data_IF_197659500483
#
_entry.id   IF_197659500483
#
_cell.length_a   1.000
_cell.length_b   1.000
_cell.length_c   1.000
_cell.angle_alpha   90.00
_cell.angle_beta   90.00
_cell.angle_gamma   90.00
#
_symmetry.space_group_name_H-M   'P 1'
#
loop_
_entity.id
_entity.type
_entity.pdbx_description
1 polymer ?
#
# COMPACT_ATOMS: atom_id res chain seq x y z
N UNK A 1 61.95 31.69 -87.51
CA UNK A 1 62.79 30.56 -86.87
C UNK A 1 61.63 29.69 -85.89
N UNK A 2 62.09 28.72 -86.57
CA UNK A 2 61.97 27.20 -85.92
C UNK A 2 61.12 27.03 -84.35
N UNK A 3 60.63 26.49 -84.53
CA UNK A 3 59.11 26.19 -83.51
C UNK A 3 59.84 24.94 -83.15
N UNK A 4 60.11 24.82 -81.60
CA UNK A 4 60.76 23.91 -81.27
C UNK A 4 59.61 22.79 -80.35
N UNK A 5 59.22 21.77 -81.06
CA UNK A 5 58.32 20.55 -80.24
C UNK A 5 58.60 19.94 -79.07
N UNK A 6 58.26 20.35 -77.73
CA UNK A 6 58.60 19.63 -76.95
C UNK A 6 57.80 18.65 -76.18
N UNK A 7 57.67 17.56 -75.80
CA UNK A 7 56.68 16.79 -75.41
C UNK A 7 56.22 16.95 -74.66
N UNK A 8 54.90 16.96 -74.00
CA UNK A 8 53.99 17.39 -73.29
C UNK A 8 53.85 15.71 -71.62
N UNK A 9 54.53 16.35 -70.64
CA UNK A 9 54.09 15.44 -69.49
C UNK A 9 53.18 16.13 -68.80
N UNK A 10 51.68 15.19 -68.81
CA UNK A 10 50.94 15.05 -67.89
C UNK A 10 51.08 14.24 -66.61
N UNK A 11 51.40 15.31 -65.38
CA UNK A 11 51.61 14.82 -64.39
C UNK A 11 50.44 14.68 -63.61
N UNK A 12 50.10 13.61 -63.70
CA UNK A 12 48.28 12.84 -63.04
C UNK A 12 48.92 12.87 -61.60
N UNK A 13 48.51 14.33 -60.87
CA UNK A 13 48.77 14.44 -59.10
C UNK A 13 47.26 13.53 -58.75
N UNK A 14 47.38 12.09 -58.35
CA UNK A 14 46.73 11.32 -57.65
C UNK A 14 46.55 12.22 -56.37
N UNK A 15 45.73 13.31 -56.21
CA UNK A 15 44.90 13.57 -54.48
C UNK A 15 44.84 12.01 -54.05
N UNK A 16 46.15 11.65 -53.56
CA UNK A 16 45.49 10.19 -52.54
C UNK A 16 44.91 11.09 -51.28
N UNK A 17 43.66 10.93 -51.10
CA UNK A 17 42.51 11.37 -50.04
C UNK A 17 43.24 10.11 -49.19
N UNK A 18 43.89 10.21 -48.34
CA UNK A 18 43.65 9.12 -47.07
C UNK A 18 42.09 8.43 -46.67
N UNK A 19 41.74 7.71 -47.58
CA UNK A 19 40.28 7.28 -47.36
C UNK A 19 40.46 6.25 -46.35
N UNK A 20 40.35 7.41 -44.99
CA UNK A 20 40.17 6.33 -43.75
C UNK A 20 39.07 5.86 -43.30
N UNK A 21 38.79 4.92 -43.47
CA UNK A 21 37.85 4.15 -42.99
C UNK A 21 38.28 3.83 -41.53
N UNK A 22 37.63 4.98 -40.75
CA UNK A 22 38.00 5.19 -38.97
C UNK A 22 36.75 3.82 -38.76
N UNK A 23 37.03 2.83 -38.61
CA UNK A 23 36.43 1.51 -37.91
C UNK A 23 36.84 2.08 -36.30
N UNK A 24 36.32 1.54 -35.41
CA UNK A 24 36.80 2.10 -33.75
C UNK A 24 36.08 0.23 -33.36
N UNK A 25 37.31 0.01 -32.15
CA UNK A 25 37.26 -1.34 -31.55
C UNK A 25 36.57 -1.44 -30.65
N UNK A 26 35.86 -0.25 -30.51
CA UNK A 26 34.48 0.17 -29.50
C UNK A 26 33.24 -0.02 -30.29
N UNK A 27 32.24 -0.91 -29.73
CA UNK A 27 30.40 -0.79 -30.17
C UNK A 27 29.84 -0.65 -29.27
N UNK A 28 28.47 -0.86 -28.91
CA UNK A 28 27.27 -0.80 -28.91
C UNK A 28 25.86 -1.20 -28.31
N UNK A 29 25.64 -1.59 -27.91
CA UNK A 29 23.98 -1.39 -27.81
C UNK A 29 23.09 -1.34 -26.51
N UNK A 30 22.18 -1.24 -26.47
CA UNK A 30 21.24 -0.35 -24.98
C UNK A 30 20.50 -1.90 -24.78
N UNK A 31 20.49 -1.91 -23.52
CA UNK A 31 19.24 -2.32 -22.87
C UNK A 31 17.74 -1.53 -22.15
N UNK A 32 16.73 -1.85 -22.15
CA UNK A 32 15.83 -1.35 -22.01
C UNK A 32 15.38 -2.03 -20.67
N UNK A 33 15.16 -1.45 -19.23
CA UNK A 33 14.95 -2.12 -18.31
C UNK A 33 13.50 -0.64 -17.71
N UNK A 34 12.44 -1.62 -17.40
CA UNK A 34 11.11 -1.06 -16.93
C UNK A 34 11.09 -1.53 -15.66
N UNK A 35 10.14 -0.59 -14.84
CA UNK A 35 10.13 -0.84 -13.55
C UNK A 35 8.38 -0.52 -13.25
N UNK A 36 7.72 -1.43 -13.00
CA UNK A 36 6.03 -0.89 -13.06
C UNK A 36 5.64 -0.60 -11.79
N UNK A 37 4.53 0.30 -11.42
CA UNK A 37 3.92 0.66 -10.75
C UNK A 37 2.76 -0.55 -9.97
N UNK A 38 2.91 0.05 -8.93
CA UNK A 38 2.25 -1.85 -8.26
C UNK A 38 1.85 -1.15 -7.10
N UNK A 39 0.29 -1.77 -6.51
CA UNK A 39 -0.26 -0.95 -5.39
C UNK A 39 -1.21 -2.59 -4.75
N UNK A 40 -0.94 -3.09 -4.63
CA UNK A 40 -1.76 -4.64 -4.16
C UNK A 40 -1.74 -4.64 -2.44
N UNK A 41 -2.83 -5.25 -2.42
CA UNK A 41 -3.31 -4.84 -0.58
C UNK A 41 -3.92 -5.62 -0.42
N UNK A 42 -3.82 -6.85 0.66
CA UNK A 42 -4.90 -8.31 1.05
C UNK A 42 -4.72 -8.24 2.72
N UNK A 43 -5.92 -8.97 3.05
CA UNK A 43 -5.97 -9.42 4.60
C UNK A 43 -5.48 -10.65 4.66
N UNK A 44 -4.85 -10.79 5.81
CA UNK A 44 -4.41 -12.31 6.01
C UNK A 44 -4.51 -12.78 7.80
N UNK A 45 -4.88 -13.91 7.61
CA UNK A 45 -5.45 -14.21 8.59
C UNK A 45 -5.14 -16.21 8.39
N UNK A 46 -4.67 -16.46 9.75
CA UNK A 46 -4.66 -18.26 10.35
C UNK A 46 -6.13 -18.96 9.87
N UNK A 47 -6.63 -18.67 10.81
CA UNK A 47 -8.44 -18.87 10.53
C UNK A 47 -9.45 -18.31 9.62
N UNK A 48 -8.68 -17.39 8.98
CA UNK A 48 -10.12 -16.96 7.80
C UNK A 48 -10.23 -15.09 8.18
N UNK A 49 -10.28 -14.39 7.85
CA UNK A 49 -10.75 -13.10 7.90
C UNK A 49 -12.40 -12.28 8.49
N UNK A 50 -13.07 -13.30 8.46
CA UNK A 50 -14.36 -13.24 8.94
C UNK A 50 -13.90 -13.73 10.78
N UNK A 51 -14.65 -12.33 11.17
CA UNK A 51 -14.52 -12.47 12.86
C UNK A 51 -15.75 -12.26 13.53
N UNK A 52 -15.63 -12.72 14.57
CA UNK A 52 -16.96 -12.58 15.35
C UNK A 52 -16.59 -11.92 17.02
N UNK A 53 -17.82 -10.54 17.41
CA UNK A 53 -17.69 -9.48 18.49
C UNK A 53 -18.72 -9.81 18.96
N UNK A 54 -18.72 -10.42 20.56
CA UNK A 54 -19.67 -10.31 21.49
C UNK A 54 -19.57 -10.05 22.54
N UNK A 55 -21.11 -9.33 23.02
CA UNK A 55 -21.60 -9.18 24.26
C UNK A 55 -21.55 -10.84 24.97
N UNK A 56 -21.15 -10.45 26.30
CA UNK A 56 -21.19 -11.25 27.98
C UNK A 56 -22.43 -10.94 28.26
N UNK A 57 -23.17 -11.56 28.48
CA UNK A 57 -24.56 -11.98 29.04
C UNK A 57 -24.52 -11.72 30.96
N UNK A 58 -25.05 -11.22 31.64
CA UNK A 58 -24.71 -11.53 32.79
C UNK A 58 -25.63 -12.45 33.41
N UNK A 59 -24.93 -12.77 34.76
CA UNK A 59 -25.52 -14.55 35.10
C UNK A 59 -26.11 -13.82 36.43
N UNK A 60 -26.47 -13.16 36.79
CA UNK A 60 -26.88 -13.03 37.90
C UNK A 60 -28.13 -11.17 37.31
N UNK A 61 -29.20 -11.42 37.91
CA UNK A 61 -30.47 -10.33 37.70
C UNK A 61 -29.38 -9.23 38.33
N UNK A 62 -30.30 -8.06 37.25
CA UNK A 62 -29.76 -6.55 37.72
C UNK A 62 -27.97 -6.50 37.11
N UNK A 63 -27.53 -7.04 36.84
CA UNK A 63 -26.13 -6.73 36.35
C UNK A 63 -26.21 -6.28 34.84
N UNK A 64 -25.60 -5.56 33.75
CA UNK A 64 -25.15 -5.68 32.74
C UNK A 64 -24.71 -7.01 31.88
N UNK A 65 -25.03 -6.26 30.48
CA UNK A 65 -24.30 -7.02 29.48
C UNK A 65 -22.81 -6.43 29.45
N UNK A 66 -21.65 -7.45 29.39
CA UNK A 66 -20.46 -6.84 29.69
C UNK A 66 -19.65 -6.83 27.73
N UNK A 67 -19.48 -5.52 27.67
CA UNK A 67 -18.78 -5.29 25.73
C UNK A 67 -17.15 -4.95 26.15
N UNK A 68 -16.81 -6.54 25.73
CA UNK A 68 -15.38 -6.04 25.92
C UNK A 68 -14.57 -7.30 25.10
N UNK A 69 -14.95 -7.36 24.17
CA UNK A 69 -14.84 -8.51 22.95
C UNK A 69 -13.83 -7.54 21.95
N UNK A 70 -12.73 -8.52 21.66
CA UNK A 70 -11.15 -7.91 20.74
C UNK A 70 -11.12 -9.40 20.03
N UNK A 71 -10.52 -9.15 18.75
CA UNK A 71 -10.25 -9.77 18.06
C UNK A 71 -8.70 -9.45 17.14
N UNK A 72 -7.50 -10.31 16.66
CA UNK A 72 -6.18 -9.86 16.48
C UNK A 72 -5.60 -10.87 15.53
N UNK A 73 -6.30 -11.53 14.86
CA UNK A 73 -6.09 -12.89 13.70
C UNK A 73 -6.10 -11.86 12.46
N UNK A 74 -6.62 -10.67 11.89
CA UNK A 74 -6.61 -10.38 10.74
C UNK A 74 -4.89 -8.98 10.64
N UNK A 75 -4.52 -9.59 9.41
CA UNK A 75 -3.27 -8.74 9.46
C UNK A 75 -2.97 -7.96 7.94
N UNK A 76 -2.73 -6.98 7.96
CA UNK A 76 -2.76 -6.34 6.59
C UNK A 76 -1.56 -6.24 6.09
N UNK A 77 -1.44 -7.23 4.75
CA UNK A 77 -0.17 -7.57 3.62
C UNK A 77 -0.62 -6.54 2.35
N UNK A 78 0.86 -5.72 2.23
CA UNK A 78 0.91 -5.16 0.65
C UNK A 78 2.09 -5.64 -0.51
N UNK A 79 2.10 -4.84 -1.13
CA UNK A 79 3.33 -4.63 -2.12
C UNK A 79 3.12 -2.92 -3.03
N UNK A 80 3.79 -2.25 -2.81
CA UNK A 80 4.05 -0.94 -3.09
C UNK A 80 5.19 -0.58 -3.81
N UNK A 81 4.74 0.08 -5.17
CA UNK A 81 5.70 0.71 -5.72
C UNK A 81 5.19 1.63 -6.47
N UNK A 82 5.55 2.59 -5.56
CA UNK A 82 4.61 4.49 -6.31
C UNK A 82 5.34 4.53 -7.35
N UNK A 83 4.41 5.62 -8.01
CA UNK A 83 4.68 6.57 -9.33
C UNK A 83 5.54 7.67 -8.49
N UNK A 84 6.56 8.39 -9.31
CA UNK A 84 6.92 9.53 -8.93
C UNK A 84 7.07 10.57 -9.46
N UNK A 85 6.61 11.61 -9.36
CA UNK A 85 6.16 13.05 -9.79
C UNK A 85 6.96 14.04 -8.97
N UNK A 86 7.62 14.89 -10.48
CA UNK A 86 8.12 16.25 -10.25
C UNK A 86 9.77 15.69 -9.50
N UNK A 87 10.22 14.23 -9.47
CA UNK A 87 11.56 14.22 -8.89
C UNK A 87 11.41 13.74 -7.47
N UNK A 88 10.51 14.21 -6.97
CA UNK A 88 10.00 13.39 -5.41
C UNK A 88 9.29 11.33 -5.64
N UNK A 89 9.69 11.10 -4.43
CA UNK A 89 8.60 9.71 -4.56
C UNK A 89 7.48 9.82 -3.96
N UNK A 90 6.28 9.65 -4.72
CA UNK A 90 5.34 9.60 -3.95
C UNK A 90 5.00 8.67 -2.69
N UNK A 91 3.92 8.92 -1.44
CA UNK A 91 3.66 7.99 -0.85
C UNK A 91 1.75 7.49 -0.81
N UNK A 92 1.69 6.48 0.11
CA UNK A 92 0.86 6.04 -0.09
C UNK A 92 -0.01 5.83 0.87
N UNK A 93 -1.33 5.71 1.66
CA UNK A 93 -2.12 5.80 2.57
C UNK A 93 -3.07 4.23 2.67
N UNK A 94 -2.92 3.45 3.69
CA UNK A 94 -3.98 2.61 3.63
C UNK A 94 -5.30 3.20 4.99
N UNK A 95 -6.37 3.25 4.12
CA UNK A 95 -7.94 3.95 4.63
C UNK A 95 -8.39 2.58 5.10
N UNK A 96 -9.21 2.98 5.83
CA UNK A 96 -10.32 2.13 6.92
C UNK A 96 -11.65 2.31 6.97
N UNK A 97 -12.61 1.68 6.45
CA UNK A 97 -14.13 2.59 6.60
C UNK A 97 -15.47 0.89 6.85
N UNK A 98 -16.52 1.74 7.34
CA UNK A 98 -17.57 0.49 7.14
C UNK A 98 -17.96 0.72 5.94
N UNK A 99 -18.19 -0.35 5.16
CA UNK A 99 -19.11 -0.13 4.04
C UNK A 99 -20.34 -0.76 3.63
N UNK A 100 -20.64 -1.46 4.38
CA UNK A 100 -21.84 -1.99 4.64
C UNK A 100 -22.33 -2.53 5.93
N UNK A 101 -23.36 -2.45 6.33
CA UNK A 101 -24.31 -2.42 7.39
C UNK A 101 -23.29 -1.07 8.61
N UNK A 102 -23.77 -1.00 9.69
CA UNK A 102 -23.67 -0.21 10.72
C UNK A 102 -23.37 -0.64 12.31
N UNK A 103 -22.31 0.22 13.15
CA UNK A 103 -22.38 -0.18 14.42
C UNK A 103 -23.53 -0.27 14.88
N UNK A 104 -24.21 -1.03 15.85
CA UNK A 104 -25.72 -1.50 16.71
C UNK A 104 -25.25 -0.52 18.13
N UNK A 105 -26.95 0.46 17.54
CA UNK A 105 -26.87 1.67 18.97
C UNK A 105 -25.92 1.12 20.15
N UNK A 106 -25.33 2.12 20.66
CA UNK A 106 -25.23 1.98 22.21
C UNK A 106 -23.57 1.09 22.14
N UNK A 107 -23.18 0.67 21.04
CA UNK A 107 -22.22 0.12 20.82
C UNK A 107 -21.00 1.09 20.29
N UNK A 108 -19.80 1.01 20.27
CA UNK A 108 -18.76 1.36 19.49
C UNK A 108 -17.48 0.02 19.03
N UNK A 109 -17.34 0.40 17.51
CA UNK A 109 -16.27 -0.83 17.68
C UNK A 109 -14.85 0.37 16.87
N UNK A 110 -13.92 -0.46 17.05
CA UNK A 110 -12.67 0.27 17.03
C UNK A 110 -11.69 -0.41 16.00
N UNK A 111 -10.79 -0.31 15.38
CA UNK A 111 -9.61 -1.09 14.70
C UNK A 111 -8.00 -0.25 14.99
N UNK A 112 -7.05 -0.71 15.68
CA UNK A 112 -5.97 -0.14 16.15
C UNK A 112 -4.90 -1.31 14.81
N UNK A 113 -3.99 -0.80 14.25
CA UNK A 113 -3.04 -1.57 13.75
C UNK A 113 -1.82 -1.53 14.18
N UNK A 114 -0.96 -2.32 14.13
CA UNK A 114 0.13 -2.62 14.93
C UNK A 114 1.53 -1.90 13.82
N UNK A 115 2.46 -1.43 14.44
CA UNK A 115 3.96 -1.40 13.36
C UNK A 115 4.28 -2.48 13.05
N UNK A 116 5.06 -1.99 11.68
CA UNK A 116 5.00 -3.24 10.73
C UNK A 116 6.15 -4.67 11.82
N UNK A 117 5.47 -5.93 11.16
CA UNK A 117 6.03 -7.13 11.81
C UNK A 117 6.75 -8.11 10.86
N UNK A 118 7.79 -8.82 10.91
CA UNK A 118 8.75 -9.44 9.96
C UNK A 118 9.48 -9.01 8.81
N UNK A 119 10.09 -9.96 7.85
CA UNK A 119 11.16 -9.54 7.15
C UNK A 119 10.96 -8.89 6.09
N UNK A 120 9.82 -8.02 5.72
CA UNK A 120 9.79 -7.42 4.59
C UNK A 120 10.75 -6.09 4.24
N UNK A 121 10.69 -5.52 3.49
CA UNK A 121 11.55 -3.92 2.91
C UNK A 121 11.02 -3.23 2.44
N UNK A 122 12.13 -1.97 2.92
CA UNK A 122 11.66 -0.74 2.05
C UNK A 122 10.55 0.50 3.28
N UNK A 123 10.31 1.21 2.38
CA UNK A 123 9.30 2.74 3.69
C UNK A 123 7.86 1.83 3.66
N UNK A 124 7.90 0.96 4.38
CA UNK A 124 6.32 -0.23 4.90
C UNK A 124 5.32 0.98 6.05
N UNK A 125 5.53 2.51 5.43
CA UNK A 125 4.92 3.37 6.49
C UNK A 125 4.46 3.27 7.68
N UNK A 126 3.63 4.15 8.77
CA UNK A 126 3.82 4.38 9.84
C UNK A 126 2.22 4.08 10.55
N UNK A 127 1.96 3.21 11.00
CA UNK A 127 0.61 2.85 11.95
C UNK A 127 0.16 4.09 12.41
N UNK A 128 -1.15 4.42 12.58
CA UNK A 128 -1.71 5.17 13.38
C UNK A 128 -1.88 4.78 14.71
N UNK A 129 -1.12 5.80 15.60
CA UNK A 129 -0.88 5.57 17.40
C UNK A 129 -2.64 5.09 18.16
N UNK A 130 -3.55 5.54 17.79
CA UNK A 130 -4.63 5.61 18.26
C UNK A 130 -5.77 4.40 17.68
N UNK A 131 -6.37 4.10 18.34
CA UNK A 131 -7.37 3.33 18.10
C UNK A 131 -8.57 4.46 17.24
N UNK A 132 -8.89 4.11 16.23
CA UNK A 132 -9.56 4.39 15.26
C UNK A 132 -11.48 4.24 15.85
N UNK A 133 -12.47 5.12 15.56
CA UNK A 133 -13.58 4.84 15.44
C UNK A 133 -14.26 4.56 14.39
N UNK A 134 -14.48 3.36 13.80
CA UNK A 134 -15.41 3.16 12.84
C UNK A 134 -16.65 3.56 12.54
N UNK A 135 -17.11 4.03 11.39
CA UNK A 135 -18.09 4.80 11.33
C UNK A 135 -18.38 4.44 9.50
N UNK A 136 -19.38 4.70 9.05
CA UNK A 136 -19.87 4.97 7.24
C UNK A 136 -19.87 6.39 6.62
N UNK A 137 -19.81 7.22 7.74
CA UNK A 137 -19.39 8.06 7.42
C UNK A 137 -17.93 8.47 7.04
N UNK A 138 -16.98 8.30 7.39
CA UNK A 138 -15.70 8.67 6.80
C UNK A 138 -14.55 7.45 6.83
N UNK A 139 -13.74 6.97 5.79
CA UNK A 139 -12.79 6.71 5.83
C UNK A 139 -11.37 7.30 6.54
N UNK A 140 -10.67 6.27 7.43
CA UNK A 140 -9.98 7.26 8.24
C UNK A 140 -8.60 6.59 8.28
N UNK A 141 -7.65 7.43 7.85
CA UNK A 141 -6.04 6.68 7.65
C UNK A 141 -5.60 6.09 8.88
N UNK A 142 -5.44 4.41 8.57
CA UNK A 142 -4.80 3.63 9.62
C UNK A 142 -3.15 3.06 9.44
N UNK A 143 -2.89 3.25 8.45
CA UNK A 143 -1.00 3.24 8.16
C UNK A 143 -1.10 4.33 6.83
N UNK A 144 0.08 6.09 7.09
CA UNK A 144 0.46 6.52 6.36
C UNK A 144 1.67 6.31 6.08
N UNK A 145 2.36 7.38 4.95
CA UNK A 145 3.92 7.24 4.79
C UNK A 145 4.25 5.73 3.94
N UNK A 146 3.63 5.17 3.27
CA UNK A 146 3.75 4.08 2.61
C UNK A 146 4.54 4.41 0.90
N UNK A 147 5.62 3.89 1.00
CA UNK A 147 6.47 4.04 -0.26
C UNK A 147 6.52 2.96 -1.26
N UNK A 148 8.17 2.77 -1.62
CA UNK A 148 8.35 1.13 -2.36
C UNK A 148 8.31 0.38 -1.22
N UNK A 149 7.64 -0.83 -0.90
CA UNK A 149 8.06 -1.49 0.03
C UNK A 149 7.39 -2.87 -0.38
N UNK A 150 7.44 -3.75 0.91
CA UNK A 150 6.33 -5.48 0.71
C UNK A 150 6.71 -5.46 2.12
N UNK A 151 5.43 -5.75 3.04
CA UNK A 151 5.11 -6.53 3.64
C UNK A 151 5.89 -8.00 4.26
N UNK A 152 5.45 -8.77 2.64
CA UNK A 152 6.15 -10.05 3.29
C UNK A 152 4.52 -10.28 3.07
N UNK A 153 4.01 -11.99 3.24
CA UNK A 153 2.74 -12.70 2.70
C UNK A 153 2.44 -13.58 3.96
N UNK A 154 1.00 -13.33 4.15
CA UNK A 154 0.67 -14.82 5.52
C UNK A 154 0.62 -13.98 6.72
N UNK A 155 -0.05 -14.34 7.74
CA UNK A 155 -0.24 -13.84 8.80
C UNK A 155 1.20 -14.10 9.48
N UNK A 156 1.17 -12.98 10.30
CA UNK A 156 2.51 -11.93 11.26
C UNK A 156 3.39 -11.86 10.35
N UNK A 157 2.82 -11.28 9.22
CA UNK A 157 3.78 -10.23 8.21
C UNK A 157 2.84 -8.58 8.08
N UNK A 158 3.42 -7.94 7.88
CA UNK A 158 2.77 -6.57 7.88
C UNK A 158 2.60 -5.85 9.29
N UNK A 159 1.02 -5.49 8.91
CA UNK A 159 0.36 -4.45 10.59
C UNK A 159 -0.56 -5.54 10.81
N UNK A 160 -0.75 -6.23 12.27
CA UNK A 160 -1.61 -6.72 12.75
C UNK A 160 -2.69 -5.84 13.03
N UNK A 161 -4.09 -5.91 12.69
CA UNK A 161 -4.83 -5.96 13.49
C UNK A 161 -5.54 -5.95 14.73
N UNK A 162 -5.82 -5.31 15.55
CA UNK A 162 -6.49 -5.35 16.73
C UNK A 162 -7.92 -4.61 16.62
N UNK A 163 -9.32 -5.38 16.58
CA UNK A 163 -10.52 -4.76 16.82
C UNK A 163 -11.01 -4.93 18.42
N UNK A 164 -11.86 -3.89 18.65
CA UNK A 164 -12.39 -4.12 20.09
C UNK A 164 -13.75 -4.00 19.94
N UNK A 165 -14.67 -4.55 20.74
CA UNK A 165 -16.30 -3.70 20.55
C UNK A 165 -16.76 -3.28 22.24
N UNK A 166 -16.87 -2.39 22.54
CA UNK A 166 -17.12 -1.74 23.56
C UNK A 166 -18.45 -1.01 23.60
N UNK A 167 -18.91 -0.50 25.12
CA UNK A 167 -20.58 -0.05 25.11
C UNK A 167 -19.70 1.21 24.47
N UNK A 168 -20.64 2.22 23.98
CA UNK A 168 -20.06 3.59 23.53
C UNK A 168 -19.86 4.32 24.98
N UNK A 169 -19.24 5.39 25.43
CA UNK A 169 -19.53 5.64 26.35
C UNK A 169 -20.31 7.18 26.71
N UNK A 170 -20.92 7.50 25.98
CA UNK A 170 -22.13 8.76 25.94
C UNK A 170 -23.12 7.91 26.68
N UNK A 171 -23.75 9.01 27.68
CA UNK A 171 -24.64 9.11 28.78
C UNK A 171 -26.15 8.18 27.85
N UNK A 172 -26.57 7.31 28.80
CA UNK A 172 -27.70 6.79 28.43
C UNK A 172 -27.69 5.54 26.90
N UNK A 173 -26.29 5.65 26.80
CA UNK A 173 -25.77 4.41 25.21
C UNK A 173 -26.49 2.87 25.87
N UNK A 174 -25.97 2.32 27.08
CA UNK A 174 -26.62 1.23 27.51
C UNK A 174 -28.35 1.06 26.96
N UNK A 175 -29.26 2.26 27.10
CA UNK A 175 -30.81 2.21 26.73
C UNK A 175 -30.74 2.29 25.13
N UNK A 176 -30.00 2.53 24.95
CA UNK A 176 -30.14 2.34 23.07
C UNK A 176 -29.92 1.27 22.30
N UNK A 177 -29.15 -0.07 23.35
CA UNK A 177 -29.11 -1.20 22.91
C UNK A 177 -30.09 -2.08 22.66
N UNK A 178 -30.10 -2.57 21.32
CA UNK A 178 -31.29 -3.35 20.81
C UNK A 178 -30.82 -4.41 19.98
N UNK A 179 -31.46 -5.84 20.51
CA UNK A 179 -31.15 -7.02 19.65
C UNK A 179 -31.40 -6.98 18.49
N UNK A 180 -32.12 -6.73 18.14
CA UNK A 180 -32.65 -6.76 16.86
C UNK A 180 -31.90 -6.00 15.75
N UNK A 181 -30.86 -5.34 16.36
CA UNK A 181 -29.62 -4.39 15.55
C UNK A 181 -28.54 -5.25 15.27
N UNK A 182 -28.55 -6.59 15.79
CA UNK A 182 -27.13 -7.69 15.34
C UNK A 182 -26.68 -8.04 13.96
N UNK A 183 -26.03 -7.60 13.26
CA UNK A 183 -25.97 -7.54 11.96
C UNK A 183 -24.54 -8.07 12.12
N UNK A 184 -24.35 -8.39 10.25
CA UNK A 184 -22.91 -8.33 10.23
C UNK A 184 -22.82 -7.41 8.95
N UNK A 185 -21.74 -6.79 9.64
CA UNK A 185 -20.74 -5.38 8.92
C UNK A 185 -19.75 -5.57 8.00
N UNK A 186 -19.86 -4.96 7.02
CA UNK A 186 -18.43 -5.39 6.10
C UNK A 186 -17.24 -3.89 5.90
N UNK A 187 -16.36 -4.17 6.38
CA UNK A 187 -15.27 -3.39 6.83
C UNK A 187 -14.44 -3.45 5.70
N UNK A 188 -14.00 -1.95 4.81
CA UNK A 188 -13.06 -2.09 3.77
C UNK A 188 -11.75 -1.17 4.47
N UNK A 189 -10.56 -1.75 3.65
CA UNK A 189 -9.22 -1.48 3.80
C UNK A 189 -8.81 -0.98 2.18
N UNK A 190 -8.92 0.09 1.97
CA UNK A 190 -8.34 0.97 0.70
C UNK A 190 -6.65 1.55 0.48
N UNK A 191 -5.66 0.78 -0.39
CA UNK A 191 -4.76 1.13 -0.22
C UNK A 191 -4.71 2.53 -1.59
N UNK A 192 -4.21 3.78 -1.38
CA UNK A 192 -4.26 4.94 -2.65
C UNK A 192 -3.20 5.87 -2.51
N UNK A 193 -2.65 6.27 -3.03
CA UNK A 193 -1.73 7.65 -3.11
C UNK A 193 -2.24 8.52 -2.57
N UNK A 194 -1.27 9.21 -2.23
CA UNK A 194 -1.71 10.55 -0.91
C UNK A 194 -1.35 11.79 -2.08
#
# INVERSE_FOLDING_TARGET
MKLRNTPILFILVFSIGTLVAQDTDEETHTVSINVTEIALLDLESQTGTAISLNGTAPTEAGNKVAFNASNHNIWINYSSICSSGNGNQNTREITVQITDGDVPDGLELKVVATEVAGLGDGAMGDAEENALVLSTQNAQTIIDDIGNAYTGNGPSKGHNLTYTLTKNSDADSYASLNFNQSQTITITYTLSDN
#
